data_IF_074273531693
#
_entry.id   IF_074273531693
#
_cell.length_a   1.000
_cell.length_b   1.000
_cell.length_c   1.000
_cell.angle_alpha   90.00
_cell.angle_beta   90.00
_cell.angle_gamma   90.00
#
_symmetry.space_group_name_H-M   'P 1'
#
loop_
_entity.id
_entity.type
_entity.pdbx_description
1 polymer ?
#
# COMPACT_ATOMS: atom_id res chain seq x y z
N UNK A 1 6.13 16.13 43.55
CA UNK A 1 7.23 16.01 43.21
C UNK A 1 7.48 15.77 42.43
N UNK A 2 6.03 14.44 41.52
CA UNK A 2 6.31 14.35 40.47
C UNK A 2 5.90 15.29 38.93
N UNK A 3 5.26 15.93 39.29
CA UNK A 3 4.86 17.17 38.36
C UNK A 3 6.09 18.07 37.90
N UNK A 4 7.01 18.41 38.45
CA UNK A 4 7.91 18.88 38.01
C UNK A 4 9.34 18.52 37.30
N UNK A 5 9.11 17.06 37.44
CA UNK A 5 10.29 16.08 36.93
C UNK A 5 9.56 16.23 35.45
N UNK A 6 8.39 16.15 35.16
CA UNK A 6 7.74 15.74 33.74
C UNK A 6 8.02 17.51 32.61
N UNK A 7 8.10 18.43 33.49
CA UNK A 7 8.45 19.65 32.89
C UNK A 7 9.91 20.25 32.63
N UNK A 8 10.99 19.19 33.64
CA UNK A 8 11.58 19.14 32.98
C UNK A 8 12.78 18.30 31.98
N UNK A 9 11.72 17.10 31.62
CA UNK A 9 11.82 16.44 30.43
C UNK A 9 12.05 16.91 29.51
N UNK A 10 10.26 17.65 29.08
CA UNK A 10 9.95 18.12 27.99
C UNK A 10 10.62 19.66 27.77
N UNK A 11 11.53 20.14 28.76
CA UNK A 11 11.89 21.81 28.21
C UNK A 11 13.16 21.21 27.57
N UNK A 12 13.81 19.95 28.20
CA UNK A 12 15.26 19.63 27.28
C UNK A 12 15.06 18.86 26.26
N UNK A 13 13.54 18.76 25.81
CA UNK A 13 13.52 18.45 24.28
C UNK A 13 13.03 19.81 22.78
N UNK A 14 12.99 20.91 23.67
CA UNK A 14 13.12 21.97 23.30
C UNK A 14 14.36 23.16 22.82
N UNK A 15 14.98 22.18 24.02
CA UNK A 15 16.57 23.37 24.19
C UNK A 15 17.60 22.84 23.14
N UNK A 16 17.13 20.77 22.29
CA UNK A 16 18.31 20.94 21.34
C UNK A 16 17.84 20.93 19.85
N UNK A 17 16.72 21.86 19.79
CA UNK A 17 16.95 21.73 18.07
C UNK A 17 17.49 23.33 17.67
N UNK A 18 17.82 23.98 18.31
CA UNK A 18 18.45 25.43 18.06
C UNK A 18 19.71 25.10 17.77
N UNK A 19 21.05 23.95 17.85
CA UNK A 19 22.08 24.11 17.30
C UNK A 19 22.29 23.87 16.64
N UNK A 20 21.65 23.70 14.98
CA UNK A 20 21.96 23.01 14.11
C UNK A 20 21.55 23.70 12.84
N UNK A 21 21.63 25.28 12.63
CA UNK A 21 21.31 26.01 11.65
C UNK A 21 22.80 26.79 11.56
N UNK A 22 24.15 26.43 10.99
CA UNK A 22 24.89 27.44 10.42
C UNK A 22 26.14 27.07 9.75
N UNK A 23 26.26 27.33 8.50
CA UNK A 23 27.41 26.84 7.92
C UNK A 23 27.60 25.64 6.67
N UNK A 24 26.78 25.87 5.56
CA UNK A 24 27.56 25.04 4.38
C UNK A 24 27.87 25.67 2.95
N UNK A 25 29.06 26.32 2.77
CA UNK A 25 29.39 26.70 1.59
C UNK A 25 29.27 26.75 0.36
N UNK A 26 29.15 27.64 0.05
CA UNK A 26 29.10 27.81 -1.69
C UNK A 26 30.44 27.00 -2.58
N UNK A 27 30.08 25.69 -2.92
CA UNK A 27 31.22 25.22 -3.92
C UNK A 27 30.54 25.10 -5.09
N UNK A 28 30.97 25.45 -6.05
CA UNK A 28 31.11 26.09 -7.11
C UNK A 28 31.81 25.00 -7.89
N UNK A 29 31.64 24.05 -9.09
CA UNK A 29 32.81 23.24 -9.87
C UNK A 29 31.53 22.91 -11.16
N UNK A 30 31.84 23.41 -11.93
CA UNK A 30 32.54 22.68 -13.38
C UNK A 30 31.82 22.24 -14.27
N UNK A 31 31.03 22.97 -15.58
CA UNK A 31 30.68 22.45 -16.49
C UNK A 31 31.82 21.39 -17.09
N UNK A 32 30.86 20.45 -17.61
CA UNK A 32 31.88 19.01 -18.34
C UNK A 32 31.06 18.99 -19.29
N UNK A 33 31.15 19.22 -20.70
CA UNK A 33 30.65 18.72 -21.42
C UNK A 33 31.03 17.74 -22.33
N UNK A 34 30.56 16.75 -22.70
CA UNK A 34 31.48 15.59 -23.57
C UNK A 34 29.56 14.78 -24.55
N UNK A 35 29.68 14.63 -25.48
CA UNK A 35 29.87 14.20 -26.64
C UNK A 35 29.03 13.18 -27.18
N UNK A 36 28.45 13.72 -28.39
CA UNK A 36 27.62 12.72 -29.48
C UNK A 36 28.13 11.49 -29.82
N UNK A 37 27.94 10.80 -29.72
CA UNK A 37 28.18 9.43 -30.79
C UNK A 37 27.17 9.14 -31.14
N UNK A 38 26.48 9.12 -32.81
CA UNK A 38 26.03 8.79 -33.45
C UNK A 38 26.59 7.38 -34.27
N UNK A 39 25.79 6.17 -33.90
CA UNK A 39 26.06 4.82 -34.92
C UNK A 39 24.45 4.34 -35.27
N UNK A 40 23.99 3.72 -36.03
CA UNK A 40 24.18 3.80 -37.44
C UNK A 40 23.01 2.87 -37.86
N UNK A 41 22.33 3.21 -38.84
CA UNK A 41 20.97 2.37 -39.31
C UNK A 41 21.56 1.65 -40.41
N UNK A 42 20.89 -0.40 -39.74
CA UNK A 42 20.94 -1.33 -40.00
C UNK A 42 19.61 -1.86 -40.84
N UNK A 43 19.73 -1.09 -42.35
CA UNK A 43 18.29 -1.57 -42.75
C UNK A 43 18.96 -3.33 -43.54
N UNK A 44 18.07 -4.26 -43.46
CA UNK A 44 18.24 -5.43 -43.85
C UNK A 44 16.67 -5.71 -44.62
N UNK A 45 16.61 -5.37 -45.60
CA UNK A 45 15.75 -6.27 -46.91
C UNK A 45 14.91 -7.39 -46.56
N UNK A 46 14.27 -6.92 -47.96
CA UNK A 46 12.95 -7.98 -48.08
C UNK A 46 13.66 -8.86 -49.57
N UNK A 47 13.22 -10.25 -48.97
CA UNK A 47 13.60 -10.79 -50.71
C UNK A 47 12.25 -11.68 -50.75
N UNK A 48 10.86 -11.09 -51.89
CA UNK A 48 10.06 -12.10 -51.97
C UNK A 48 10.76 -13.41 -53.02
N UNK A 49 10.26 -14.24 -53.12
CA UNK A 49 10.47 -15.53 -54.12
C UNK A 49 8.73 -16.65 -54.20
N UNK A 50 8.36 -16.01 -55.08
CA UNK A 50 7.40 -16.77 -56.10
C UNK A 50 6.29 -18.42 -56.10
N UNK A 51 5.34 -17.80 -55.98
CA UNK A 51 4.47 -18.54 -56.31
C UNK A 51 4.98 -20.08 -57.25
N UNK A 52 3.94 -20.95 -56.88
CA UNK A 52 3.54 -22.31 -57.92
C UNK A 52 2.41 -23.11 -57.33
N UNK A 53 1.45 -22.56 -58.17
CA UNK A 53 0.28 -23.51 -58.80
C UNK A 53 0.67 -24.65 -58.95
N UNK A 54 -0.32 -25.69 -58.53
CA UNK A 54 -1.11 -26.99 -59.25
C UNK A 54 -2.03 -27.65 -58.87
N UNK A 55 -2.97 -27.96 -58.97
CA UNK A 55 -3.48 -29.63 -58.78
C UNK A 55 -4.79 -30.15 -58.79
N UNK A 56 -5.82 -29.88 -59.49
CA UNK A 56 -7.53 -30.67 -59.06
C UNK A 56 -7.15 -31.56 -58.53
N UNK A 57 -8.37 -31.97 -57.88
CA UNK A 57 -9.18 -33.12 -57.28
C UNK A 57 -10.51 -33.20 -56.87
N UNK A 58 -11.64 -33.87 -57.55
CA UNK A 58 -12.95 -33.85 -57.06
C UNK A 58 -13.05 -34.99 -56.30
N UNK A 59 -13.62 -34.40 -54.72
CA UNK A 59 -14.27 -35.49 -54.06
C UNK A 59 -15.62 -34.97 -53.06
N UNK A 60 -16.73 -35.16 -53.60
CA UNK A 60 -18.24 -35.40 -53.00
C UNK A 60 -17.83 -36.22 -52.19
N UNK A 61 -18.02 -35.85 -50.92
CA UNK A 61 -18.86 -36.24 -49.58
C UNK A 61 -19.46 -36.30 -48.51
N UNK A 62 -20.79 -36.15 -48.76
CA UNK A 62 -21.98 -36.24 -47.70
C UNK A 62 -21.54 -34.92 -46.84
N UNK A 63 -22.48 -33.63 -46.68
CA UNK A 63 -22.67 -32.82 -45.58
C UNK A 63 -23.83 -33.24 -45.05
N UNK A 64 -23.96 -34.26 -44.23
CA UNK A 64 -24.94 -34.10 -43.70
C UNK A 64 -24.70 -34.77 -42.03
N UNK A 65 -24.20 -34.52 -41.70
CA UNK A 65 -24.24 -34.82 -39.92
C UNK A 65 -23.87 -34.03 -38.98
N UNK A 66 -23.02 -33.41 -38.86
CA UNK A 66 -22.09 -32.48 -38.24
C UNK A 66 -22.47 -31.12 -37.83
N UNK A 67 -23.82 -30.66 -37.68
CA UNK A 67 -24.37 -29.17 -37.39
C UNK A 67 -25.05 -29.25 -36.18
N UNK A 68 -25.45 -30.28 -35.44
CA UNK A 68 -25.80 -29.66 -34.20
C UNK A 68 -25.48 -30.26 -32.91
N UNK A 69 -24.01 -30.37 -32.91
CA UNK A 69 -23.61 -30.49 -31.46
C UNK A 69 -22.36 -28.69 -31.54
N UNK A 70 -23.14 -27.30 -31.94
CA UNK A 70 -22.75 -26.54 -31.18
C UNK A 70 -23.36 -25.86 -29.84
N UNK A 71 -22.79 -26.67 -29.11
CA UNK A 71 -22.44 -26.14 -27.97
C UNK A 71 -22.99 -25.20 -27.33
N UNK A 72 -24.21 -25.70 -26.59
CA UNK A 72 -24.55 -24.22 -25.42
C UNK A 72 -23.19 -24.02 -24.76
N UNK A 73 -22.58 -23.24 -25.04
CA UNK A 73 -21.81 -22.87 -24.08
C UNK A 73 -22.56 -21.67 -23.52
N UNK A 74 -22.66 -22.09 -22.19
CA UNK A 74 -23.81 -21.47 -21.59
C UNK A 74 -22.47 -19.92 -21.08
N UNK A 75 -22.95 -18.99 -21.02
CA UNK A 75 -21.97 -18.02 -20.79
C UNK A 75 -21.53 -18.11 -18.89
N UNK A 76 -20.46 -18.40 -19.20
CA UNK A 76 -19.74 -17.94 -17.82
C UNK A 76 -19.61 -16.57 -17.62
N UNK A 77 -20.59 -16.55 -16.45
CA UNK A 77 -21.17 -15.44 -16.12
C UNK A 77 -19.75 -15.06 -15.15
N UNK A 78 -18.44 -14.74 -16.13
CA UNK A 78 -17.16 -13.94 -15.58
C UNK A 78 -17.73 -12.75 -14.41
N UNK A 79 -17.82 -13.07 -13.02
CA UNK A 79 -18.22 -12.70 -12.38
C UNK A 79 -17.25 -11.52 -12.06
N UNK A 80 -17.24 -9.88 -12.34
CA UNK A 80 -16.64 -9.26 -12.16
C UNK A 80 -15.92 -8.80 -10.77
N UNK A 81 -14.87 -8.48 -10.80
CA UNK A 81 -14.94 -8.29 -9.39
C UNK A 81 -15.52 -7.39 -8.47
N UNK A 82 -16.20 -7.76 -7.33
CA UNK A 82 -16.60 -6.95 -6.63
C UNK A 82 -15.65 -5.94 -5.48
N UNK A 83 -16.19 -4.53 -5.68
CA UNK A 83 -14.99 -3.48 -5.19
C UNK A 83 -16.03 -2.96 -4.44
N UNK A 84 -15.50 -3.11 -3.13
CA UNK A 84 -16.04 -2.88 -1.49
C UNK A 84 -15.35 -1.59 -0.95
N UNK A 85 -15.62 -0.88 -1.02
CA UNK A 85 -15.00 0.54 -0.62
C UNK A 85 -15.16 0.94 1.18
N UNK A 86 -13.64 1.12 1.87
CA UNK A 86 -13.91 1.77 3.15
C UNK A 86 -14.78 2.55 3.54
N UNK A 87 -15.62 2.29 4.70
CA UNK A 87 -16.52 3.09 5.24
C UNK A 87 -15.40 4.14 5.54
N UNK A 88 -16.50 5.66 6.18
CA UNK A 88 -15.74 6.70 6.93
C UNK A 88 -15.65 6.56 7.67
N UNK A 89 -15.86 5.64 8.58
CA UNK A 89 -15.65 5.50 10.08
C UNK A 89 -14.17 4.69 10.34
N UNK A 90 -13.90 3.97 9.57
CA UNK A 90 -12.13 3.75 9.01
C UNK A 90 -11.58 4.17 9.76
N UNK A 91 -10.77 4.11 10.73
CA UNK A 91 -9.89 4.80 11.00
C UNK A 91 -8.23 3.91 11.22
N UNK A 92 -7.16 4.61 11.07
CA UNK A 92 -5.11 4.21 11.42
C UNK A 92 -4.96 5.17 12.65
N UNK A 93 -4.10 4.04 13.54
CA UNK A 93 -3.49 4.60 14.22
C UNK A 93 -2.21 3.50 14.23
N UNK A 94 -1.17 4.93 14.82
CA UNK A 94 0.34 3.99 14.71
C UNK A 94 0.62 4.22 16.48
N UNK A 95 1.23 3.20 16.90
CA UNK A 95 2.03 3.94 18.42
C UNK A 95 3.22 3.34 18.23
N UNK A 96 4.08 4.66 18.83
CA UNK A 96 5.67 4.24 19.59
C UNK A 96 5.65 4.20 20.80
N UNK A 97 7.13 4.01 21.16
CA UNK A 97 7.19 4.12 22.49
C UNK A 97 8.53 4.71 22.57
N UNK A 98 8.66 5.55 23.77
CA UNK A 98 9.66 6.52 24.00
C UNK A 98 10.32 6.45 25.05
N UNK A 99 11.81 6.27 25.41
CA UNK A 99 12.90 5.77 26.02
C UNK A 99 12.17 4.03 26.89
N UNK A 100 11.22 3.65 25.74
CA UNK A 100 11.13 1.96 25.84
C UNK A 100 10.08 2.35 26.94
N UNK A 101 9.51 2.94 27.48
CA UNK A 101 8.45 2.73 28.30
C UNK A 101 7.17 3.56 28.37
N UNK A 102 7.30 4.77 27.73
CA UNK A 102 6.10 5.90 27.52
C UNK A 102 5.50 5.58 26.27
N UNK A 103 3.90 5.45 25.84
CA UNK A 103 3.19 5.18 24.48
C UNK A 103 3.22 6.40 24.56
N UNK A 104 3.16 6.75 22.87
CA UNK A 104 2.87 8.09 22.05
C UNK A 104 1.59 6.91 20.82
N UNK A 105 0.90 7.85 20.93
CA UNK A 105 -0.11 7.43 19.90
C UNK A 105 -0.50 8.48 18.81
N UNK A 106 -0.41 8.07 17.60
CA UNK A 106 -0.57 9.15 16.72
C UNK A 106 -1.83 8.55 15.82
N UNK A 107 -2.28 9.35 14.73
CA UNK A 107 -3.33 9.10 13.83
C UNK A 107 -3.68 9.27 12.59
N UNK A 108 -4.15 8.73 11.41
CA UNK A 108 -4.07 9.44 10.11
C UNK A 108 -5.53 10.13 9.94
N UNK A 109 -6.24 10.67 9.72
CA UNK A 109 -7.67 11.79 9.62
C UNK A 109 -7.76 11.02 8.20
N UNK A 110 -7.04 10.85 7.12
CA UNK A 110 -7.53 10.50 5.81
C UNK A 110 -6.97 9.04 5.15
N UNK A 111 -8.09 8.53 5.14
CA UNK A 111 -7.53 6.80 4.79
C UNK A 111 -8.98 6.66 3.43
N UNK A 112 -8.24 6.14 2.21
CA UNK A 112 -9.22 5.43 1.24
C UNK A 112 -9.02 4.15 1.37
N UNK A 113 -9.88 3.47 0.99
CA UNK A 113 -9.29 1.89 0.50
C UNK A 113 -10.43 1.08 -0.17
N UNK A 114 -10.31 0.18 -0.47
CA UNK A 114 -10.80 -1.07 -0.64
C UNK A 114 -10.75 -2.21 -1.16
N UNK A 115 -11.70 -3.44 -0.67
CA UNK A 115 -11.87 -4.62 -0.93
C UNK A 115 -12.23 -5.01 -2.43
N UNK A 116 -11.31 -5.42 -3.06
CA UNK A 116 -11.27 -6.30 -4.51
C UNK A 116 -11.84 -8.23 -4.43
N UNK A 117 -12.98 -8.59 -4.17
CA UNK A 117 -13.48 -9.85 -4.16
C UNK A 117 -13.72 -10.70 -5.46
N UNK A 118 -12.77 -11.45 -5.69
CA UNK A 118 -13.31 -12.05 -7.11
C UNK A 118 -12.74 -13.51 -6.22
N UNK A 119 -14.31 -14.42 -6.56
CA UNK A 119 -14.88 -15.36 -6.11
C UNK A 119 -14.30 -15.55 -4.73
N UNK A 120 -13.52 -16.72 -4.75
CA UNK A 120 -13.17 -17.22 -3.21
C UNK A 120 -11.89 -16.15 -2.76
N UNK A 121 -11.37 -14.98 -3.46
CA UNK A 121 -9.64 -14.59 -3.07
C UNK A 121 -10.58 -13.21 -2.85
N UNK A 122 -9.27 -12.53 -2.18
CA UNK A 122 -9.85 -11.20 -1.89
C UNK A 122 -8.07 -10.60 -1.99
N UNK A 123 -8.62 -9.08 -2.61
CA UNK A 123 -7.42 -8.18 -2.53
C UNK A 123 -7.89 -6.87 -1.44
N UNK A 124 -6.66 -6.56 -0.95
CA UNK A 124 -7.10 -4.99 -0.34
C UNK A 124 -5.87 -3.85 -1.43
N UNK A 125 -6.24 -2.78 -1.34
CA UNK A 125 -5.95 -1.67 -0.98
C UNK A 125 -6.11 -1.15 -0.46
N UNK A 126 -5.15 0.11 0.23
CA UNK A 126 -5.55 1.03 1.31
C UNK A 126 -4.55 2.20 0.71
N UNK A 127 -4.69 3.05 0.81
CA UNK A 127 -3.85 4.65 0.87
C UNK A 127 -4.35 5.66 1.80
N UNK A 128 -3.12 6.19 2.06
CA UNK A 128 -3.17 6.91 3.68
C UNK A 128 -2.80 8.63 3.35
N UNK A 129 -3.34 9.55 3.52
CA UNK A 129 -2.22 10.52 3.27
C UNK A 129 -1.62 11.00 4.28
N UNK A 130 -0.06 11.09 4.31
CA UNK A 130 0.67 11.48 5.44
C UNK A 130 0.56 13.25 6.18
N UNK A 131 0.22 13.55 5.06
CA UNK A 131 -0.28 15.25 5.93
C UNK A 131 -0.95 15.04 6.73
N UNK A 132 -2.41 14.00 7.11
CA UNK A 132 -3.14 13.90 7.47
C UNK A 132 -2.97 13.34 9.17
N UNK A 133 -1.55 13.53 9.50
CA UNK A 133 -1.01 12.90 10.70
C UNK A 133 -1.21 13.70 11.81
N UNK A 134 -1.90 13.26 12.64
CA UNK A 134 -2.28 13.88 13.80
C UNK A 134 -1.69 13.28 15.62
N UNK A 135 -1.58 14.14 16.44
CA UNK A 135 -1.40 13.51 17.61
C UNK A 135 -1.78 14.32 18.81
N UNK A 136 -1.64 14.34 20.02
CA UNK A 136 -2.13 14.80 21.18
C UNK A 136 -1.61 15.97 21.06
N UNK A 137 -0.30 16.48 20.76
CA UNK A 137 0.30 17.07 20.56
C UNK A 137 0.50 17.88 18.60
N UNK A 138 0.00 19.08 18.90
CA UNK A 138 0.21 20.01 17.45
C UNK A 138 1.80 19.75 16.74
N UNK A 139 2.49 20.28 17.98
CA UNK A 139 4.08 20.00 17.21
C UNK A 139 4.60 18.48 16.68
N UNK A 140 4.29 17.64 17.90
CA UNK A 140 4.61 16.14 17.41
C UNK A 140 3.82 15.78 16.07
N UNK A 141 2.91 16.39 16.26
CA UNK A 141 2.17 16.19 14.60
C UNK A 141 2.70 16.59 13.27
N UNK A 142 3.52 18.16 13.76
CA UNK A 142 4.13 19.09 12.84
C UNK A 142 5.65 17.93 12.50
N UNK A 143 6.46 18.00 13.41
CA UNK A 143 7.12 16.99 13.41
C UNK A 143 7.79 15.64 12.66
N UNK A 144 6.51 14.95 12.98
CA UNK A 144 6.07 13.84 12.31
C UNK A 144 5.72 13.84 10.67
N UNK A 145 5.21 15.23 10.36
CA UNK A 145 5.38 15.56 8.61
C UNK A 145 6.81 15.83 8.21
N UNK A 146 7.31 16.28 9.13
CA UNK A 146 8.86 16.80 8.37
C UNK A 146 9.38 15.80 7.66
N UNK A 147 10.73 16.31 7.10
CA UNK A 147 11.37 15.33 6.75
C UNK A 147 12.13 13.89 7.06
N UNK A 148 12.33 14.21 8.36
CA UNK A 148 12.99 13.43 9.49
C UNK A 148 12.07 12.36 9.73
N UNK A 149 10.64 12.32 9.45
CA UNK A 149 9.43 11.31 9.74
C UNK A 149 8.93 10.95 8.20
N UNK A 150 7.75 11.39 7.83
CA UNK A 150 7.24 11.00 7.19
C UNK A 150 7.48 11.67 5.74
N UNK A 151 8.05 12.85 5.91
CA UNK A 151 8.25 14.07 4.74
C UNK A 151 7.02 14.01 3.59
N UNK A 152 6.32 14.40 4.56
CA UNK A 152 4.77 14.64 3.77
C UNK A 152 4.70 15.35 2.88
N UNK A 153 5.91 16.28 2.30
CA UNK A 153 5.42 17.06 1.18
C UNK A 153 6.19 16.20 -0.55
N UNK A 154 7.36 15.36 0.29
CA UNK A 154 7.34 14.59 -1.17
C UNK A 154 7.16 13.34 -1.14
N UNK A 155 6.45 12.64 -0.40
CA UNK A 155 6.08 11.22 -0.24
C UNK A 155 4.27 11.52 0.89
N UNK A 156 3.66 12.22 -0.58
CA UNK A 156 2.04 12.66 0.38
C UNK A 156 1.44 11.12 0.87
N UNK A 157 1.63 10.43 0.10
CA UNK A 157 0.97 9.08 0.32
C UNK A 157 1.88 7.73 0.92
N UNK A 158 1.25 6.87 2.05
CA UNK A 158 1.53 5.93 2.54
C UNK A 158 0.25 4.67 1.28
N UNK A 159 1.04 3.55 0.91
CA UNK A 159 0.07 2.70 0.64
C UNK A 159 0.24 1.21 0.25
N UNK A 160 -0.72 0.66 0.83
CA UNK A 160 -0.33 -1.05 0.97
C UNK A 160 -1.49 -1.30 -0.04
N UNK A 161 -1.04 -2.54 -0.52
CA UNK A 161 -1.58 -3.72 -1.22
C UNK A 161 -0.95 -5.12 -1.28
N UNK A 162 -2.07 -6.22 -0.77
CA UNK A 162 -2.33 -6.79 -0.31
C UNK A 162 -2.08 -7.93 -0.95
N UNK A 163 -1.25 -9.21 -1.57
CA UNK A 163 -1.12 -10.05 -1.77
C UNK A 163 -3.07 -11.08 -1.64
N UNK A 164 -3.68 -11.88 -2.69
CA UNK A 164 -4.55 -12.17 -2.43
C UNK A 164 -4.46 -13.24 -1.57
N UNK A 165 -5.92 -13.33 -0.79
CA UNK A 165 -5.75 -14.32 0.22
C UNK A 165 -7.43 -14.61 0.30
N UNK A 166 -7.76 -15.96 0.81
CA UNK A 166 -8.74 -16.48 1.04
C UNK A 166 -10.36 -15.95 1.56
N UNK A 167 -11.16 -15.61 0.87
CA UNK A 167 -12.20 -14.95 1.88
C UNK A 167 -12.74 -15.70 3.14
N UNK A 168 -12.67 -16.77 3.54
CA UNK A 168 -12.57 -17.30 4.77
C UNK A 168 -11.82 -16.36 5.87
N UNK A 169 -10.48 -15.84 5.31
CA UNK A 169 -9.75 -15.16 6.07
C UNK A 169 -10.36 -13.79 7.13
N UNK A 170 -11.76 -13.37 5.75
CA UNK A 170 -12.61 -12.40 6.29
C UNK A 170 -13.71 -12.64 7.45
N UNK A 171 -13.86 -14.26 7.30
CA UNK A 171 -14.70 -14.60 8.14
C UNK A 171 -14.05 -15.03 9.75
N UNK A 172 -12.99 -15.54 9.71
CA UNK A 172 -12.39 -16.71 10.75
C UNK A 172 -11.10 -15.91 11.21
N UNK A 173 -10.42 -14.25 11.01
CA UNK A 173 -9.77 -14.06 10.81
C UNK A 173 -8.35 -14.49 10.37
N UNK A 174 -7.14 -14.15 10.55
CA UNK A 174 -5.71 -14.32 10.02
C UNK A 174 -4.99 -13.61 9.81
N UNK A 175 -3.59 -13.97 8.89
CA UNK A 175 -2.87 -13.25 8.26
C UNK A 175 -3.08 -12.86 7.13
N UNK A 176 -2.63 -11.97 7.00
CA UNK A 176 -2.59 -11.00 5.42
C UNK A 176 -1.15 -10.31 4.94
N UNK A 177 -1.07 -10.96 4.28
CA UNK A 177 0.61 -10.22 3.88
C UNK A 177 0.36 -9.33 2.23
N UNK A 178 1.22 -8.10 2.27
CA UNK A 178 1.43 -7.60 1.20
C UNK A 178 2.26 -6.65 1.26
N UNK A 179 2.60 -5.70 0.23
CA UNK A 179 3.22 -4.50 -0.30
C UNK A 179 2.71 -3.22 0.32
N UNK A 180 3.66 -2.60 1.71
CA UNK A 180 3.82 -1.75 2.00
C UNK A 180 4.49 -0.59 1.43
N UNK A 181 4.61 0.54 1.05
CA UNK A 181 5.19 1.72 0.48
C UNK A 181 4.79 2.66 1.31
N UNK A 182 6.11 3.06 1.90
CA UNK A 182 6.13 4.21 2.99
C UNK A 182 7.41 5.48 2.50
N UNK A 183 7.41 6.27 2.58
CA UNK A 183 8.56 6.92 2.04
C UNK A 183 9.04 6.70 0.58
N UNK A 184 8.44 6.34 -0.41
CA UNK A 184 8.75 5.63 -1.53
C UNK A 184 9.47 4.55 -1.47
N UNK A 185 9.79 3.70 -0.14
CA UNK A 185 10.52 2.53 0.36
C UNK A 185 9.11 1.79 0.13
N UNK A 186 9.25 0.55 -0.72
CA UNK A 186 8.53 -0.39 -0.22
C UNK A 186 9.24 -2.22 0.57
N UNK A 187 8.48 -2.72 1.15
CA UNK A 187 8.25 -3.66 2.03
C UNK A 187 7.29 -4.49 2.09
N UNK A 188 7.76 -6.11 1.85
CA UNK A 188 6.63 -7.36 2.33
C UNK A 188 6.31 -6.95 3.94
N UNK A 189 5.40 -6.73 4.41
CA UNK A 189 4.71 -6.53 5.57
C UNK A 189 3.47 -7.74 5.75
N UNK A 190 3.22 -8.51 6.78
CA UNK A 190 2.26 -9.13 7.40
C UNK A 190 1.68 -8.11 8.75
N UNK A 191 0.35 -8.34 8.14
CA UNK A 191 -0.99 -7.92 9.33
C UNK A 191 -1.47 -9.10 9.67
N UNK A 192 -1.90 -9.22 10.71
CA UNK A 192 -3.04 -9.88 11.52
C UNK A 192 -4.61 -9.35 11.29
N UNK A 193 -5.34 -9.60 10.83
CA UNK A 193 -6.87 -9.39 10.42
C UNK A 193 -8.01 -10.19 11.82
N UNK A 194 -8.33 -9.71 12.27
CA UNK A 194 -9.42 -10.18 13.70
C UNK A 194 -11.11 -9.38 12.72
N UNK A 195 -11.79 -10.48 12.48
CA UNK A 195 -13.16 -9.89 12.31
C UNK A 195 -14.20 -9.62 13.15
N UNK A 196 -14.73 -8.32 12.86
CA UNK A 196 -15.70 -7.72 14.05
C UNK A 196 -16.93 -8.55 14.29
N UNK A 197 -18.14 -8.60 15.08
CA UNK A 197 -18.67 -9.17 15.08
C UNK A 197 -20.08 -8.45 13.95
N UNK A 198 -20.16 -9.64 13.10
CA UNK A 198 -21.69 -8.61 11.69
C UNK A 198 -22.45 -9.21 12.44
N UNK A 199 -23.44 -8.63 11.67
CA UNK A 199 -25.04 -8.63 11.67
C UNK A 199 -25.48 -9.66 10.87
N UNK A 200 -26.72 -10.89 11.26
CA UNK A 200 -26.83 -12.20 10.89
C UNK A 200 -27.04 -11.69 9.26
N UNK A 201 -27.25 -10.39 8.81
CA UNK A 201 -27.71 -10.01 7.45
C UNK A 201 -27.09 -10.41 6.61
N UNK A 202 -25.60 -9.78 6.69
CA UNK A 202 -24.51 -9.98 6.34
C UNK A 202 -23.42 -11.06 6.23
N UNK A 203 -24.18 -12.43 7.14
CA UNK A 203 -23.43 -12.97 7.50
C UNK A 203 -22.62 -14.27 6.35
N UNK A 204 -23.56 -14.30 5.38
CA UNK A 204 -22.86 -14.82 3.62
C UNK A 204 -22.23 -13.67 2.61
N UNK A 205 -21.54 -12.33 3.57
CA UNK A 205 -21.18 -11.31 2.58
C UNK A 205 -20.21 -11.00 3.51
N UNK A 206 -19.35 -11.60 4.10
CA UNK A 206 -18.05 -11.39 5.19
C UNK A 206 -17.18 -9.79 4.88
N UNK A 207 -16.87 -9.68 3.24
CA UNK A 207 -16.42 -8.48 3.24
C UNK A 207 -17.53 -6.82 3.59
N UNK A 208 -18.53 -7.03 4.02
CA UNK A 208 -19.47 -6.18 4.51
C UNK A 208 -19.34 -5.75 5.99
N UNK A 209 -18.90 -6.70 6.97
CA UNK A 209 -18.26 -6.64 8.11
C UNK A 209 -17.06 -5.74 8.40
N UNK A 210 -16.86 -4.99 9.52
CA UNK A 210 -15.84 -4.46 10.07
C UNK A 210 -14.72 -5.45 10.26
N UNK A 211 -13.56 -5.33 10.32
CA UNK A 211 -12.38 -5.85 10.62
C UNK A 211 -10.84 -4.95 11.65
N UNK A 212 -10.27 -5.29 12.45
CA UNK A 212 -9.42 -4.71 12.85
C UNK A 212 -8.05 -5.74 12.33
N UNK A 213 -6.82 -5.10 12.03
CA UNK A 213 -6.04 -4.88 11.51
C UNK A 213 -4.42 -4.65 12.58
N UNK A 214 -4.15 -5.39 12.66
CA UNK A 214 -2.83 -5.09 13.29
C UNK A 214 -1.80 -5.65 12.69
N UNK A 215 -0.39 -5.03 13.38
CA UNK A 215 0.86 -5.04 12.58
C UNK A 215 2.23 -4.79 13.12
N UNK A 216 2.96 -5.11 12.92
CA UNK A 216 4.38 -4.04 13.61
C UNK A 216 5.38 -4.18 12.56
N UNK A 217 5.76 -2.56 12.02
CA UNK A 217 6.92 -2.15 11.64
C UNK A 217 7.91 -1.91 12.40
N UNK A 218 9.14 -1.68 11.49
CA UNK A 218 10.89 -1.12 11.79
C UNK A 218 10.74 0.08 11.09
N UNK A 219 10.35 1.33 11.34
CA UNK A 219 10.21 2.65 11.13
C UNK A 219 11.57 3.14 10.40
N UNK A 220 12.98 2.47 10.62
CA UNK A 220 13.91 2.24 10.26
C UNK A 220 14.53 1.55 8.65
N UNK A 221 13.76 0.76 8.56
CA UNK A 221 13.49 0.26 7.29
C UNK A 221 12.64 1.01 6.38
N UNK A 222 11.99 1.51 6.61
CA UNK A 222 11.30 2.93 5.47
C UNK A 222 12.08 4.32 5.55
N UNK A 223 13.63 4.06 6.21
CA UNK A 223 14.70 5.19 6.07
C UNK A 223 13.95 6.52 7.22
N UNK A 224 13.23 6.44 8.27
CA UNK A 224 13.55 6.99 9.31
C UNK A 224 14.01 6.91 10.47
N UNK A 225 15.65 7.17 10.59
CA UNK A 225 16.48 7.14 11.38
C UNK A 225 16.78 8.33 12.66
N UNK A 226 15.81 9.52 12.90
CA UNK A 226 15.46 10.21 13.27
C UNK A 226 15.43 9.76 14.78
N UNK A 227 15.84 9.98 15.72
CA UNK A 227 16.10 9.84 17.47
C UNK A 227 15.56 8.89 17.81
N UNK A 228 17.27 8.09 17.08
CA UNK A 228 17.18 6.74 17.42
C UNK A 228 17.94 6.25 18.67
N UNK A 229 17.52 5.12 19.48
CA UNK A 229 17.64 5.23 20.82
C UNK A 229 16.96 6.13 21.88
N UNK A 230 16.20 6.71 21.93
CA UNK A 230 14.89 7.75 22.39
C UNK A 230 13.30 7.01 22.02
N UNK A 231 13.48 6.98 20.38
CA UNK A 231 11.99 6.59 19.66
C UNK A 231 12.19 5.09 19.11
N UNK A 232 11.52 4.10 20.26
CA UNK A 232 11.01 2.76 19.10
C UNK A 232 11.48 2.39 18.06
N UNK A 233 12.43 2.00 17.38
CA UNK A 233 12.20 1.07 15.90
C UNK A 233 11.11 0.88 15.35
N UNK A 234 10.49 -0.15 16.34
CA UNK A 234 9.20 -0.72 16.84
C UNK A 234 8.10 0.48 16.50
N UNK A 235 7.31 0.40 15.59
CA UNK A 235 5.80 1.13 15.48
C UNK A 235 4.57 0.03 14.86
N UNK A 236 4.02 -0.09 16.25
CA UNK A 236 2.59 -0.64 16.50
C UNK A 236 1.61 0.15 15.29
N UNK A 237 1.04 -0.71 14.57
CA UNK A 237 -0.05 -0.29 13.78
C UNK A 237 -1.29 -0.74 13.91
N UNK A 238 -2.44 -0.34 14.41
CA UNK A 238 -4.19 -0.88 14.46
C UNK A 238 -4.63 0.06 13.40
N UNK A 239 -5.31 -0.73 12.52
CA UNK A 239 -6.58 -0.23 11.12
C UNK A 239 -7.50 -0.89 11.87
N UNK A 240 -8.69 0.39 11.69
CA UNK A 240 -10.03 -0.55 12.31
C UNK A 240 -10.71 0.14 10.76
N UNK A 241 -11.38 -1.15 10.42
CA UNK A 241 -11.94 -0.85 9.06
C UNK A 241 -13.74 -1.23 9.00
N UNK A 242 -14.16 -0.47 8.83
CA UNK A 242 -15.63 -0.58 8.25
C UNK A 242 -15.86 -0.48 6.96
N UNK A 243 -16.31 -1.92 6.12
CA UNK A 243 -16.43 -2.39 5.13
C UNK A 243 -18.30 -1.86 4.58
N UNK A 244 -18.63 -1.41 5.53
CA UNK A 244 -20.29 -0.97 5.41
C UNK A 244 -20.25 0.75 4.56
N UNK A 245 -20.97 0.82 3.30
CA UNK A 245 -20.80 2.07 3.04
C UNK A 245 -22.30 2.39 3.88
N UNK A 246 -22.32 3.35 4.62
CA UNK A 246 -23.23 4.40 4.79
C UNK A 246 -23.26 5.30 3.66
#
# INVERSE_FOLDING_TARGET
MHQTLLLAILSLAVAFNQAGADQVGAGQVGAGQVGADQVGAGQADITQTDLNQDGTDHGDVDQTAAAQQASRAQPVSEHLPREIKFGRTSSVQFQVRIFGVFKKIGSFTEMQGALSVRKDTVKVGARIQTASTTMQSSSDAALLKSQAYFDAAHFPEIVFQSLSFPVATLRNGGQISGKLTLRGISRQQMFRLTTKPCSKEFAQEPWRCGFDVVGTLKRSEFGMKARRGIVSDEVELTLNINANPN
#
